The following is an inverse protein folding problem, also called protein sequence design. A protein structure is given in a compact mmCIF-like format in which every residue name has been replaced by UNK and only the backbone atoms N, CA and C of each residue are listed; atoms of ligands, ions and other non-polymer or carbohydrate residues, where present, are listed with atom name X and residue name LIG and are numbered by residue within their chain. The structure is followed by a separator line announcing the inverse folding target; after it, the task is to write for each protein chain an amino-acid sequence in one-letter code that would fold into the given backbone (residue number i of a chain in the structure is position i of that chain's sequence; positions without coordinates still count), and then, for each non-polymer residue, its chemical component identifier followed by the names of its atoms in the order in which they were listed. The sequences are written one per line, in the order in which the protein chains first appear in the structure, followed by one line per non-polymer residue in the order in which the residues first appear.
data_IF_192064752388
#
_entry.id   IF_192064752388
#
_cell.length_a   1.000
_cell.length_b   1.000
_cell.length_c   1.000
_cell.angle_alpha   90.00
_cell.angle_beta   90.00
_cell.angle_gamma   90.00
#
_symmetry.space_group_name_H-M   'P 1'
#
loop_
_entity.id
_entity.type
_entity.pdbx_description
1 polymer ?
#
# COMPACT_ATOMS: atom_id res chain seq x y z
N UNK A 1 19.70 54.80 -16.19
CA UNK A 1 19.92 53.97 -15.04
C UNK A 1 17.94 53.42 -14.04
N UNK A 2 17.99 52.47 -15.03
CA UNK A 2 16.35 52.30 -14.26
C UNK A 2 16.93 50.74 -13.53
N UNK A 3 16.39 51.12 -12.10
CA UNK A 3 16.48 49.69 -11.37
C UNK A 3 15.79 48.71 -11.95
N UNK A 4 16.33 47.35 -11.72
CA UNK A 4 15.38 46.38 -11.90
C UNK A 4 15.84 45.41 -10.25
N UNK A 5 15.12 45.86 -9.73
CA UNK A 5 14.69 44.64 -8.67
C UNK A 5 14.00 43.38 -9.00
N UNK A 6 14.27 42.56 -8.44
CA UNK A 6 14.45 40.87 -8.68
C UNK A 6 12.44 41.03 -8.24
N UNK A 7 11.55 40.48 -8.84
CA UNK A 7 10.33 40.65 -8.73
C UNK A 7 10.47 38.58 -7.94
N UNK A 8 10.17 38.71 -6.37
CA UNK A 8 10.39 37.37 -5.55
C UNK A 8 8.95 36.95 -5.76
N UNK A 9 9.07 35.59 -6.03
CA UNK A 9 7.33 34.81 -6.12
C UNK A 9 6.57 34.85 -4.84
N UNK A 10 6.78 35.70 -3.81
CA UNK A 10 5.82 35.22 -2.96
C UNK A 10 4.38 36.39 -2.87
N UNK A 11 4.37 37.15 -3.99
CA UNK A 11 3.14 37.84 -3.90
C UNK A 11 2.57 37.12 -4.00
N UNK A 12 2.40 35.84 -5.34
CA UNK A 12 1.37 35.40 -5.61
C UNK A 12 0.19 34.86 -4.94
N UNK A 13 0.98 34.36 -3.83
CA UNK A 13 0.12 32.97 -2.78
C UNK A 13 -0.73 33.84 -1.99
N UNK A 14 -1.16 34.87 -2.40
CA UNK A 14 -2.03 35.88 -1.19
C UNK A 14 -3.31 36.12 -2.30
N UNK A 15 -3.08 36.48 -3.23
CA UNK A 15 -4.53 36.65 -4.29
C UNK A 15 -5.37 35.04 -4.96
N UNK A 16 -6.57 35.20 -4.09
CA UNK A 16 -7.54 33.75 -4.81
C UNK A 16 -7.51 34.40 -6.13
N UNK A 17 -7.82 35.62 -7.00
CA UNK A 17 -8.50 35.78 -8.06
C UNK A 17 -7.38 35.22 -9.05
N UNK A 18 -5.80 35.32 -8.62
CA UNK A 18 -4.74 35.02 -9.24
C UNK A 18 -4.70 33.69 -10.03
N UNK A 19 -4.89 32.69 -8.32
CA UNK A 19 -4.36 31.60 -8.48
C UNK A 19 -5.83 31.12 -9.74
N UNK A 20 -6.81 31.34 -9.22
CA UNK A 20 -8.39 31.34 -10.03
C UNK A 20 -8.02 31.41 -11.57
N UNK A 21 -7.43 32.44 -11.51
CA UNK A 21 -6.88 32.58 -12.93
C UNK A 21 -6.07 31.63 -13.67
N UNK A 22 -4.90 31.35 -13.06
CA UNK A 22 -3.58 30.52 -13.35
C UNK A 22 -4.54 29.13 -13.26
N UNK A 23 -5.38 28.51 -12.55
CA UNK A 23 -6.08 27.05 -12.35
C UNK A 23 -6.76 27.37 -14.06
N UNK A 24 -7.72 28.50 -14.39
CA UNK A 24 -8.33 28.53 -14.85
C UNK A 24 -7.42 28.69 -16.49
N UNK A 25 -6.60 29.28 -16.98
CA UNK A 25 -5.24 29.46 -17.24
C UNK A 25 -4.87 27.86 -17.67
N UNK A 26 -4.15 26.85 -16.77
CA UNK A 26 -3.86 25.56 -16.80
C UNK A 26 -4.92 24.41 -17.82
N UNK A 27 -6.29 24.99 -17.06
CA UNK A 27 -7.56 24.03 -17.64
C UNK A 27 -7.52 24.00 -19.36
N UNK A 28 -7.70 25.32 -19.47
CA UNK A 28 -7.27 25.85 -21.00
C UNK A 28 -6.32 25.35 -21.75
N UNK A 29 -4.89 25.90 -21.06
CA UNK A 29 -3.71 25.14 -21.85
C UNK A 29 -4.19 23.71 -21.98
N UNK A 30 -4.82 23.16 -20.91
CA UNK A 30 -4.72 21.38 -21.09
C UNK A 30 -5.33 21.28 -22.21
N UNK A 31 -6.77 21.69 -22.40
CA UNK A 31 -7.95 21.55 -22.85
C UNK A 31 -7.44 22.06 -24.45
N UNK A 32 -6.09 22.53 -24.88
CA UNK A 32 -5.81 23.06 -26.14
C UNK A 32 -4.29 22.31 -26.31
N UNK A 33 -3.94 21.46 -25.37
CA UNK A 33 -2.78 20.68 -25.73
C UNK A 33 -3.50 19.41 -26.43
N UNK A 34 -4.99 19.12 -25.74
CA UNK A 34 -5.35 17.73 -26.32
C UNK A 34 -6.35 17.65 -27.45
N UNK A 35 -6.64 18.84 -28.22
CA UNK A 35 -7.22 18.96 -28.89
C UNK A 35 -6.28 19.13 -29.74
N UNK A 36 -4.91 19.17 -29.90
CA UNK A 36 -4.04 19.22 -30.98
C UNK A 36 -3.58 17.23 -31.19
N UNK A 37 -3.90 16.61 -30.34
CA UNK A 37 -4.12 15.18 -30.66
C UNK A 37 -4.54 14.74 -31.51
N UNK A 38 -4.52 13.71 -32.21
CA UNK A 38 -5.57 12.88 -32.38
C UNK A 38 -6.36 11.96 -31.51
N UNK A 39 -7.26 12.13 -31.09
CA UNK A 39 -7.50 11.43 -30.05
C UNK A 39 -7.33 11.85 -28.45
N UNK A 40 -6.80 13.20 -28.02
CA UNK A 40 -6.31 13.80 -27.13
C UNK A 40 -7.72 13.99 -26.16
N UNK A 41 -9.08 14.33 -27.08
CA UNK A 41 -10.34 14.10 -26.23
C UNK A 41 -10.67 13.32 -25.01
N UNK A 42 -9.92 11.98 -26.54
CA UNK A 42 -10.54 10.62 -25.12
C UNK A 42 -9.21 10.63 -23.90
N UNK A 43 -7.99 10.91 -24.30
CA UNK A 43 -6.80 10.91 -23.43
C UNK A 43 -7.76 12.32 -22.34
N UNK A 44 -8.14 13.18 -22.23
CA UNK A 44 -8.98 13.61 -21.53
C UNK A 44 -9.29 13.16 -20.63
N UNK A 45 -10.56 12.52 -21.39
CA UNK A 45 -11.81 11.90 -20.91
C UNK A 45 -11.19 10.55 -19.79
N UNK A 46 -10.34 10.10 -19.90
CA UNK A 46 -9.74 9.35 -19.51
C UNK A 46 -8.88 9.54 -17.73
N UNK A 47 -7.92 10.72 -18.42
CA UNK A 47 -7.68 11.46 -17.13
C UNK A 47 -8.45 11.79 -15.99
N UNK A 48 -9.68 12.74 -16.47
CA UNK A 48 -10.52 12.89 -15.59
C UNK A 48 -11.42 11.62 -14.85
N UNK A 49 -12.00 10.82 -15.85
CA UNK A 49 -12.54 9.87 -15.07
C UNK A 49 -11.63 8.77 -14.02
N UNK A 50 -9.81 8.88 -14.03
CA UNK A 50 -9.20 8.63 -13.44
C UNK A 50 -9.04 9.54 -12.25
N UNK A 51 -9.14 10.97 -12.59
CA UNK A 51 -9.02 11.69 -11.13
C UNK A 51 -10.33 11.39 -10.44
N UNK A 52 -11.45 11.08 -10.78
CA UNK A 52 -12.87 10.91 -10.48
C UNK A 52 -12.81 9.76 -9.13
N UNK A 53 -12.68 8.52 -9.75
CA UNK A 53 -12.10 7.31 -9.71
C UNK A 53 -11.03 7.44 -7.94
N UNK A 54 -9.80 8.25 -8.22
CA UNK A 54 -8.55 8.42 -7.19
C UNK A 54 -9.76 8.91 -6.16
N UNK A 55 -10.37 10.83 -6.48
CA UNK A 55 -11.40 11.37 -5.14
C UNK A 55 -12.50 10.40 -5.03
N UNK A 56 -13.36 9.82 -5.53
CA UNK A 56 -13.96 8.21 -4.66
C UNK A 56 -13.01 7.30 -4.28
N UNK A 57 -12.46 7.06 -4.15
CA UNK A 57 -11.78 5.58 -3.32
C UNK A 57 -11.59 6.61 -1.95
N UNK A 58 -10.75 7.50 -2.30
CA UNK A 58 -10.34 8.49 -0.82
C UNK A 58 -10.96 8.78 -0.41
N UNK A 59 -12.69 9.30 -0.43
CA UNK A 59 -13.39 10.04 0.04
C UNK A 59 -14.41 8.59 0.86
N UNK A 60 -14.85 7.75 0.41
CA UNK A 60 -15.16 5.91 0.88
C UNK A 60 -14.07 5.59 1.70
N UNK A 61 -12.81 5.32 1.60
CA UNK A 61 -11.76 5.31 2.94
C UNK A 61 -11.96 6.39 4.07
N UNK A 62 -12.23 7.32 3.86
CA UNK A 62 -12.40 8.02 4.96
C UNK A 62 -13.53 8.17 5.62
N UNK A 63 -14.45 8.12 4.78
CA UNK A 63 -15.82 7.82 5.84
C UNK A 63 -15.79 6.22 6.08
N UNK A 64 -15.24 5.43 5.61
CA UNK A 64 -15.27 4.13 6.59
C UNK A 64 -13.94 4.19 7.62
N UNK A 65 -12.76 5.13 7.69
CA UNK A 65 -12.01 5.31 8.43
C UNK A 65 -12.76 6.30 9.89
N UNK A 66 -13.42 7.22 9.55
CA UNK A 66 -14.36 8.12 10.41
C UNK A 66 -15.19 6.88 11.20
N UNK A 67 -15.56 6.22 10.69
CA UNK A 67 -16.70 4.74 11.29
C UNK A 67 -16.12 4.49 12.23
N UNK A 68 -14.51 4.28 11.50
CA UNK A 68 -14.08 2.80 12.96
C UNK A 68 -13.49 3.78 13.72
N UNK A 69 -12.82 5.08 13.50
CA UNK A 69 -12.99 6.23 14.81
C UNK A 69 -14.03 6.38 16.23
N UNK A 70 -14.88 6.71 15.53
CA UNK A 70 -16.57 7.00 16.25
C UNK A 70 -16.92 5.30 17.28
N UNK A 71 -16.66 4.11 16.51
CA UNK A 71 -16.73 2.81 17.12
C UNK A 71 -15.99 2.75 18.33
N UNK A 72 -14.88 3.08 17.72
CA UNK A 72 -13.71 2.83 18.75
C UNK A 72 -13.49 4.25 20.38
N UNK A 73 -13.64 5.29 19.54
CA UNK A 73 -13.48 6.16 20.88
C UNK A 73 -14.60 7.13 20.91
N UNK A 74 -15.78 6.76 20.59
CA UNK A 74 -17.50 7.38 20.99
C UNK A 74 -17.50 8.70 20.19
N UNK A 75 -17.83 9.25 20.93
CA UNK A 75 -17.82 10.62 20.27
C UNK A 75 -16.75 11.95 20.88
N UNK A 76 -15.53 11.09 21.57
CA UNK A 76 -14.64 11.77 22.17
C UNK A 76 -13.28 11.92 21.73
N UNK A 77 -13.09 11.09 20.06
CA UNK A 77 -12.01 11.80 19.28
C UNK A 77 -12.21 13.59 19.17
N UNK A 78 -10.87 13.81 19.16
CA UNK A 78 -10.53 15.29 19.39
C UNK A 78 -9.99 15.71 18.20
N UNK A 79 -10.67 16.45 17.12
CA UNK A 79 -10.23 16.95 16.10
C UNK A 79 -9.04 17.84 16.13
N UNK A 80 -8.52 18.16 16.89
CA UNK A 80 -7.04 18.65 17.27
C UNK A 80 -6.47 17.79 17.20
N UNK A 81 -6.26 16.19 17.54
CA UNK A 81 -5.38 15.48 17.49
C UNK A 81 -5.24 14.82 15.73
N UNK A 82 -6.32 14.90 14.96
CA UNK A 82 -6.64 15.09 13.28
C UNK A 82 -5.40 15.88 12.85
N UNK A 83 -5.60 17.11 13.51
CA UNK A 83 -4.57 18.63 12.90
C UNK A 83 -3.24 18.63 13.43
N UNK A 84 -2.54 17.32 13.94
CA UNK A 84 -1.72 16.89 14.48
C UNK A 84 -0.89 16.71 12.91
N UNK A 85 0.48 17.22 12.36
CA UNK A 85 1.19 17.97 11.66
C UNK A 85 1.81 16.35 10.93
N UNK A 86 2.21 15.66 12.09
CA UNK A 86 2.72 13.77 11.96
C UNK A 86 1.64 13.27 11.17
N UNK A 87 0.43 13.62 12.29
CA UNK A 87 -0.84 12.89 11.28
C UNK A 87 -1.18 12.96 10.20
N UNK A 88 -1.17 14.90 9.78
CA UNK A 88 -1.53 14.51 8.31
C UNK A 88 -0.79 14.32 7.57
N UNK A 89 0.45 14.62 7.88
CA UNK A 89 1.40 13.87 6.39
C UNK A 89 1.58 12.33 6.56
N UNK A 90 0.60 11.25 7.41
CA UNK A 90 0.88 10.15 7.53
C UNK A 90 -0.53 9.85 6.68
N UNK A 91 -1.53 10.79 6.92
CA UNK A 91 -3.22 10.23 6.16
C UNK A 91 -2.72 10.72 4.46
N UNK A 92 -2.11 11.31 4.54
CA UNK A 92 -1.70 12.46 3.16
C UNK A 92 -1.12 11.04 2.35
N UNK A 93 -0.09 10.49 3.12
CA UNK A 93 0.92 9.27 2.48
C UNK A 93 -0.03 8.58 2.09
N UNK A 94 -0.85 8.14 2.94
CA UNK A 94 -1.49 6.81 3.14
C UNK A 94 -3.12 7.14 1.98
N UNK A 95 -3.75 8.24 1.79
CA UNK A 95 -4.82 8.56 0.70
C UNK A 95 -4.37 8.09 -0.55
N UNK A 96 -2.32 8.53 -1.03
CA UNK A 96 -1.70 8.18 -2.27
C UNK A 96 -1.72 7.02 -2.43
N UNK A 97 -1.29 6.01 -1.30
CA UNK A 97 -1.54 4.75 -1.51
C UNK A 97 -2.93 4.06 -1.74
N UNK A 98 -3.96 4.19 -1.04
CA UNK A 98 -5.47 4.22 -1.83
C UNK A 98 -6.11 4.66 -2.16
N UNK A 99 -5.31 5.62 -3.48
CA UNK A 99 -5.44 5.54 -4.51
C UNK A 99 -5.31 4.99 -5.70
N UNK A 100 -4.16 4.33 -5.49
CA UNK A 100 -3.70 3.43 -6.64
C UNK A 100 -4.26 2.21 -6.00
N UNK A 101 -4.59 1.77 -4.58
CA UNK A 101 -4.74 0.41 -4.58
C UNK A 101 -5.89 -0.38 -4.97
N UNK A 102 -6.47 -1.78 -5.33
CA UNK A 102 -7.35 -2.15 -5.14
C UNK A 102 -7.61 -3.29 -4.56
N UNK A 103 -6.76 -3.89 -3.58
CA UNK A 103 -6.97 -4.47 -2.89
C UNK A 103 -7.70 -4.13 -1.50
N UNK A 104 -8.67 -4.86 -1.33
CA UNK A 104 -8.96 -4.37 0.15
C UNK A 104 -8.43 -4.82 1.43
N UNK A 105 -7.80 -5.60 1.03
CA UNK A 105 -6.92 -6.20 2.60
C UNK A 105 -6.13 -5.03 3.42
N UNK A 106 -5.26 -4.31 2.27
CA UNK A 106 -4.48 -3.53 2.14
C UNK A 106 -5.49 -1.86 2.50
N UNK A 107 -5.82 -2.18 1.92
CA UNK A 107 -7.19 -0.77 2.65
C UNK A 107 -7.39 -0.71 4.14
N UNK A 108 -7.60 -2.08 4.55
CA UNK A 108 -8.23 -2.19 6.10
C UNK A 108 -7.17 -1.90 6.78
N UNK A 109 -5.71 -2.47 6.49
CA UNK A 109 -4.39 -2.67 6.88
C UNK A 109 -4.12 -1.18 7.23
N UNK A 110 -4.41 0.02 6.35
CA UNK A 110 -4.19 1.05 5.94
C UNK A 110 -4.86 1.83 6.93
N UNK A 111 -6.01 1.51 7.02
CA UNK A 111 -6.68 2.31 8.09
C UNK A 111 -6.45 1.87 9.79
N UNK A 112 -5.86 0.59 9.66
CA UNK A 112 -5.75 -0.09 11.23
C UNK A 112 -4.22 0.47 11.81
N UNK A 113 -3.70 0.81 10.70
CA UNK A 113 -2.06 1.46 11.34
C UNK A 113 -2.98 3.09 10.82
N UNK A 114 -3.25 3.64 10.78
CA UNK A 114 -3.97 5.30 10.70
C UNK A 114 -4.48 5.29 12.40
N UNK A 115 -5.23 4.52 12.31
CA UNK A 115 -6.19 3.94 14.11
C UNK A 115 -4.69 3.88 15.09
N UNK A 116 -3.38 2.95 15.05
CA UNK A 116 -3.09 2.80 15.61
C UNK A 116 -2.00 4.19 15.80
N UNK A 117 -1.73 4.56 14.91
CA UNK A 117 -1.19 6.30 14.77
C UNK A 117 -2.01 7.19 15.89
N UNK A 118 -3.43 7.32 15.65
CA UNK A 118 -3.89 7.74 16.47
C UNK A 118 -3.99 7.54 17.53
N UNK A 119 -3.99 6.50 17.80
CA UNK A 119 -4.41 5.65 19.50
C UNK A 119 -2.78 6.20 20.10
N UNK A 120 -1.47 6.12 19.49
CA UNK A 120 -0.19 5.96 20.34
C UNK A 120 0.48 7.18 20.22
N UNK A 121 0.21 8.12 19.24
CA UNK A 121 0.40 9.48 18.96
C UNK A 121 2.72 9.20 18.88
N UNK A 122 2.64 7.80 18.25
CA UNK A 122 4.51 7.50 18.66
C UNK A 122 4.95 8.02 17.20
N UNK A 123 6.22 8.24 17.42
CA UNK A 123 6.69 9.03 16.52
C UNK A 123 8.33 7.72 16.06
N UNK A 124 7.61 6.40 15.92
CA UNK A 124 8.83 5.74 14.98
C UNK A 124 9.58 5.89 13.72
N UNK A 125 10.69 6.03 13.31
CA UNK A 125 11.36 6.31 12.22
C UNK A 125 11.00 5.47 11.38
N UNK A 126 10.68 4.01 11.62
CA UNK A 126 10.58 3.04 10.63
C UNK A 126 8.82 3.44 9.94
N UNK A 127 8.14 3.83 10.59
CA UNK A 127 6.49 4.12 11.08
C UNK A 127 6.10 3.86 9.33
N UNK A 128 6.14 5.30 8.64
CA UNK A 128 6.81 6.35 7.61
C UNK A 128 7.36 5.16 6.51
N UNK A 129 8.01 4.22 6.46
CA UNK A 129 8.69 3.83 5.98
C UNK A 129 7.85 2.42 5.37
N UNK A 130 7.51 1.75 6.71
CA UNK A 130 6.41 0.10 6.82
C UNK A 130 5.15 0.86 5.92
N UNK A 131 4.70 1.79 6.28
CA UNK A 131 3.62 2.54 5.16
C UNK A 131 3.76 2.05 3.54
N UNK A 132 4.91 2.65 3.21
CA UNK A 132 5.56 2.36 2.19
C UNK A 132 5.49 1.06 1.35
N UNK A 133 6.18 0.84 2.31
CA UNK A 133 6.70 -1.05 2.13
C UNK A 133 5.60 -1.73 1.87
N UNK A 134 4.08 -1.33 2.59
CA UNK A 134 2.90 -2.02 2.84
C UNK A 134 2.11 -2.13 1.46
N UNK A 135 2.60 -0.71 0.41
CA UNK A 135 2.38 -0.57 -0.50
C UNK A 135 2.68 -1.23 -1.47
N UNK A 136 3.87 -1.65 -1.54
CA UNK A 136 5.08 -2.34 -2.68
C UNK A 136 4.86 -3.78 -2.30
N UNK A 137 4.48 -4.46 -1.46
CA UNK A 137 4.40 -6.14 -0.78
C UNK A 137 2.86 -6.32 -1.27
N UNK A 138 2.81 -7.13 -2.27
CA UNK A 138 1.25 -7.88 -2.40
C UNK A 138 1.39 -8.61 -1.24
N UNK A 139 -0.51 -9.51 -1.08
CA UNK A 139 -0.77 -9.61 -0.69
C UNK A 139 -0.35 -11.15 0.34
N UNK A 140 0.00 -12.00 -1.14
CA UNK A 140 0.35 -13.32 -1.24
C UNK A 140 1.75 -13.40 -0.35
N UNK A 141 2.38 -12.02 -0.64
CA UNK A 141 4.10 -11.90 -0.12
C UNK A 141 4.03 -11.84 1.47
N UNK A 142 2.67 -10.73 1.88
CA UNK A 142 2.22 -10.74 3.24
C UNK A 142 2.00 -11.95 4.10
N UNK A 143 1.31 -12.95 3.14
CA UNK A 143 1.26 -14.91 4.15
C UNK A 143 2.15 -15.25 3.70
N UNK A 144 3.22 -15.14 2.70
CA UNK A 144 4.49 -15.92 2.97
C UNK A 144 5.60 -15.42 3.92
N UNK A 145 5.68 -14.03 4.07
CA UNK A 145 6.40 -13.50 5.26
C UNK A 145 5.95 -13.93 6.71
N UNK A 146 4.77 -14.27 6.59
CA UNK A 146 3.71 -14.26 7.70
C UNK A 146 3.89 -15.70 8.04
N UNK A 147 3.94 -17.17 7.10
CA UNK A 147 4.95 -18.29 7.35
C UNK A 147 6.06 -18.55 8.02
N UNK A 148 6.83 -17.59 7.03
CA UNK A 148 8.79 -17.55 7.54
C UNK A 148 8.73 -17.22 8.85
N UNK A 149 7.85 -15.82 9.14
CA UNK A 149 7.97 -15.98 11.00
C UNK A 149 8.01 -17.12 11.84
N UNK A 150 7.05 -17.84 11.43
CA UNK A 150 6.40 -18.73 12.03
C UNK A 150 7.34 -20.13 11.99
N UNK A 151 7.48 -20.39 10.91
CA UNK A 151 8.78 -21.43 10.20
C UNK A 151 10.04 -20.88 9.66
N UNK A 152 11.18 -20.67 10.59
CA UNK A 152 12.46 -20.40 10.54
C UNK A 152 13.36 -20.54 9.73
N UNK A 153 13.06 -21.78 9.28
CA UNK A 153 13.32 -22.62 7.94
C UNK A 153 12.54 -23.16 7.21
N UNK A 154 11.62 -21.65 6.61
CA UNK A 154 10.53 -22.19 5.29
C UNK A 154 11.83 -22.84 3.89
N UNK A 155 11.14 -23.91 3.11
CA UNK A 155 11.64 -24.16 1.89
C UNK A 155 10.68 -24.37 1.32
N UNK A 156 11.24 -23.63 -0.71
CA UNK A 156 10.14 -23.97 -1.23
C UNK A 156 10.68 -25.44 -2.34
N UNK A 157 9.96 -26.38 -2.44
CA UNK A 157 10.80 -27.61 -3.20
C UNK A 157 9.49 -28.23 -4.25
N UNK A 158 9.58 -28.47 -5.19
CA UNK A 158 8.74 -28.63 -6.24
C UNK A 158 8.05 -30.27 -5.10
N UNK A 159 8.17 -30.48 -4.26
CA UNK A 159 7.41 -31.90 -3.43
C UNK A 159 7.17 -31.01 -2.08
N UNK A 160 7.52 -29.84 -1.49
CA UNK A 160 6.38 -28.68 -0.73
C UNK A 160 5.31 -28.67 -0.78
N UNK A 161 4.15 -29.62 -0.52
CA UNK A 161 2.84 -29.29 -0.09
C UNK A 161 3.12 -28.02 0.67
N UNK A 162 3.66 -27.24 1.44
CA UNK A 162 3.73 -26.28 2.27
C UNK A 162 2.90 -24.98 1.52
N UNK A 163 3.60 -25.08 0.55
CA UNK A 163 3.44 -23.62 -0.40
C UNK A 163 1.96 -23.24 -0.40
N UNK A 164 1.48 -24.11 -1.24
CA UNK A 164 0.23 -24.51 -1.61
C UNK A 164 -0.60 -24.99 -0.87
N UNK A 165 -0.74 -25.75 0.15
CA UNK A 165 -1.79 -26.23 0.96
C UNK A 165 -2.04 -24.85 2.03
N UNK A 166 -0.99 -24.01 2.02
CA UNK A 166 -0.89 -22.70 2.75
C UNK A 166 -1.96 -21.71 2.35
N UNK A 167 -1.52 -21.79 1.31
CA UNK A 167 -2.91 -20.64 0.11
C UNK A 167 -4.39 -21.62 -0.12
N UNK A 168 -3.86 -22.45 0.13
CA UNK A 168 -5.57 -23.21 0.42
C UNK A 168 -5.88 -22.88 1.77
N UNK A 169 -5.28 -22.96 2.93
CA UNK A 169 -5.61 -22.80 4.35
C UNK A 169 -6.30 -21.69 4.57
N UNK A 170 -5.58 -20.49 3.95
CA UNK A 170 -5.73 -18.89 4.04
C UNK A 170 -7.02 -18.88 3.29
N UNK A 171 -7.33 -19.80 1.87
CA UNK A 171 -8.72 -19.22 0.58
C UNK A 171 -9.80 -20.01 1.74
N UNK A 172 -9.41 -21.00 2.60
CA UNK A 172 -10.50 -21.18 3.31
C UNK A 172 -11.15 -20.68 4.69
N UNK A 173 -10.05 -20.08 5.14
CA UNK A 173 -10.45 -19.21 6.24
C UNK A 173 -10.83 -17.26 5.78
N UNK A 174 -10.43 -17.08 5.04
CA UNK A 174 -11.16 -15.85 4.38
C UNK A 174 -12.47 -16.25 3.36
N UNK A 175 -12.67 -17.00 3.05
CA UNK A 175 -14.10 -17.67 3.04
C UNK A 175 -15.21 -17.60 3.78
N UNK A 176 -14.90 -18.06 5.29
CA UNK A 176 -15.65 -17.77 6.40
C UNK A 176 -15.87 -16.77 6.66
N UNK A 177 -14.92 -15.87 6.29
CA UNK A 177 -14.75 -14.10 7.30
C UNK A 177 -15.56 -13.12 6.18
N UNK A 178 -16.32 -14.16 5.10
CA UNK A 178 -17.07 -12.81 3.69
C UNK A 178 -15.50 -12.06 3.37
N UNK A 179 -14.40 -12.09 3.40
CA UNK A 179 -13.75 -11.44 2.89
C UNK A 179 -13.18 -12.12 1.06
N UNK A 180 -13.43 -10.84 0.07
CA UNK A 180 -12.98 -10.47 -0.93
C UNK A 180 -12.99 -11.82 -1.94
N UNK A 181 -13.99 -11.84 -2.34
CA UNK A 181 -14.38 -13.14 -3.50
C UNK A 181 -12.86 -12.73 -4.41
N UNK A 182 -12.24 -12.00 -4.75
CA UNK A 182 -11.23 -11.96 -5.85
C UNK A 182 -9.86 -12.42 -5.51
N UNK A 183 -9.74 -11.57 -4.21
CA UNK A 183 -8.59 -12.32 -3.66
C UNK A 183 -8.58 -13.90 -3.22
N UNK A 184 -9.28 -14.33 -2.89
CA UNK A 184 -9.60 -15.99 -2.55
C UNK A 184 -9.86 -17.00 -4.07
N UNK A 185 -10.37 -15.91 -4.72
CA UNK A 185 -10.20 -16.63 -6.73
C UNK A 185 -8.75 -16.55 -6.84
N UNK A 186 -7.59 -15.72 -7.09
CA UNK A 186 -6.47 -15.25 -7.11
C UNK A 186 -5.87 -16.85 -6.08
N UNK A 187 -6.01 -16.35 -4.78
CA UNK A 187 -5.39 -17.35 -3.74
C UNK A 187 -5.42 -19.47 -4.37
N UNK A 188 -7.41 -19.64 -4.79
CA UNK A 188 -7.48 -21.03 -4.96
C UNK A 188 -6.26 -21.34 -6.57
N UNK A 189 -6.23 -20.06 -7.32
CA UNK A 189 -5.49 -20.35 -8.64
C UNK A 189 -4.00 -21.03 -8.30
N UNK A 190 -3.35 -20.67 -7.25
CA UNK A 190 -2.20 -21.05 -6.91
C UNK A 190 -1.69 -22.12 -6.48
N UNK A 191 -2.99 -23.09 -6.72
CA UNK A 191 -2.63 -24.13 -6.03
C UNK A 191 -2.19 -25.65 -7.02
N UNK A 192 -2.04 -25.13 -8.23
CA UNK A 192 -1.94 -25.91 -9.15
C UNK A 192 0.09 -26.56 -9.33
N UNK A 193 0.93 -27.45 -9.38
CA UNK A 193 1.93 -27.60 -9.72
C UNK A 193 2.92 -26.74 -10.72
N UNK A 194 2.07 -25.85 -11.23
CA UNK A 194 2.68 -25.21 -12.56
C UNK A 194 3.23 -23.90 -11.95
N UNK A 195 3.37 -23.80 -10.54
CA UNK A 195 3.29 -21.97 -9.85
C UNK A 195 4.51 -22.16 -8.95
N UNK A 196 5.65 -23.50 -9.04
CA UNK A 196 6.60 -22.89 -8.02
C UNK A 196 7.73 -21.67 -8.12
N UNK A 197 7.65 -21.24 -9.87
CA UNK A 197 8.56 -20.28 -10.21
C UNK A 197 8.25 -18.81 -9.46
N UNK A 198 6.65 -19.09 -9.60
CA UNK A 198 6.17 -17.66 -9.28
C UNK A 198 5.71 -17.27 -7.87
N UNK A 199 5.90 -18.49 -7.07
CA UNK A 199 6.16 -18.25 -5.21
C UNK A 199 7.42 -18.11 -5.18
N UNK A 200 8.61 -18.64 -6.14
CA UNK A 200 9.88 -18.00 -6.15
C UNK A 200 10.41 -16.81 -6.29
N UNK A 201 9.84 -16.24 -7.46
CA UNK A 201 9.73 -14.92 -7.79
C UNK A 201 8.69 -13.63 -6.80
N UNK A 202 8.24 -14.23 -5.87
CA UNK A 202 7.19 -13.30 -5.20
C UNK A 202 8.62 -13.13 -3.60
N UNK A 203 9.06 -14.24 -3.41
CA UNK A 203 9.81 -14.51 -2.09
C UNK A 203 11.27 -13.71 -2.90
N UNK A 204 11.53 -13.61 -4.05
CA UNK A 204 12.99 -13.06 -4.15
C UNK A 204 12.64 -11.65 -4.07
N UNK A 205 11.28 -11.38 -4.70
CA UNK A 205 11.04 -10.00 -4.57
C UNK A 205 10.75 -9.50 -2.54
N UNK A 206 10.17 -10.57 -1.57
CA UNK A 206 10.71 -10.19 -0.21
C UNK A 206 11.90 -10.02 0.19
N UNK A 207 13.01 -10.91 -0.92
CA UNK A 207 14.38 -10.72 -0.31
C UNK A 207 14.81 -9.65 -0.95
N UNK A 208 14.73 -8.46 -1.86
CA UNK A 208 15.07 -7.73 -2.19
C UNK A 208 14.31 -6.14 -1.64
N UNK A 209 13.67 -6.28 -1.14
CA UNK A 209 12.84 -5.49 -0.10
C UNK A 209 13.60 -5.86 0.79
N UNK A 210 14.34 -6.97 1.57
CA UNK A 210 14.83 -6.86 2.65
C UNK A 210 14.42 -7.21 3.73
N UNK A 211 13.30 -8.30 3.70
CA UNK A 211 11.93 -8.76 4.41
C UNK A 211 12.01 -10.06 4.61
N UNK A 212 13.46 -11.15 4.13
CA UNK A 212 13.69 -12.52 3.93
C UNK A 212 15.19 -12.57 3.49
N UNK A 213 15.61 -13.27 4.39
CA UNK A 213 17.03 -14.07 3.46
C UNK A 213 17.08 -15.20 3.05
N UNK A 214 18.13 -15.69 2.33
CA UNK A 214 17.98 -16.68 1.80
C UNK A 214 19.18 -17.57 2.71
N UNK A 215 19.05 -18.92 3.12
CA UNK A 215 19.53 -19.51 3.93
C UNK A 215 20.41 -20.66 3.03
N UNK A 216 21.97 -20.38 2.38
CA UNK A 216 22.66 -20.85 1.58
C UNK A 216 22.69 -22.41 2.18
N UNK A 217 22.19 -23.32 0.65
CA UNK A 217 22.33 -24.78 0.95
C UNK A 217 23.39 -25.46 1.84
N UNK A 218 23.35 -26.54 3.10
CA UNK A 218 24.24 -27.26 3.40
C UNK A 218 24.92 -28.34 2.54
N UNK A 219 26.06 -28.45 2.94
CA UNK A 219 26.86 -29.60 1.90
C UNK A 219 26.64 -30.79 1.90
N UNK A 220 25.17 -31.66 2.41
CA UNK A 220 24.48 -32.44 2.55
C UNK A 220 23.24 -32.64 1.23
N UNK A 221 23.95 -34.04 0.42
CA UNK A 221 23.16 -34.38 -0.64
C UNK A 221 21.30 -34.44 -0.33
N UNK A 222 21.21 -34.43 0.32
CA UNK A 222 19.64 -34.52 0.76
C UNK A 222 19.11 -33.40 0.84
N UNK A 223 19.90 -32.07 1.10
CA UNK A 223 19.18 -30.56 0.92
C UNK A 223 19.16 -29.71 -0.53
N UNK A 224 18.61 -29.98 -1.54
CA UNK A 224 18.50 -29.58 -2.86
C UNK A 224 18.00 -28.67 -3.06
N UNK A 225 17.12 -28.41 -1.90
CA UNK A 225 16.02 -26.58 -1.65
C UNK A 225 16.74 -25.86 -0.89
N UNK A 226 16.97 -24.48 -1.59
CA UNK A 226 17.39 -23.45 -0.41
C UNK A 226 16.11 -23.07 0.93
N UNK A 227 16.79 -22.69 1.54
CA UNK A 227 15.89 -22.15 2.92
C UNK A 227 15.70 -20.85 2.58
N UNK A 228 14.68 -20.07 3.26
CA UNK A 228 14.30 -18.70 3.56
C UNK A 228 13.97 -17.93 5.11
N UNK A 229 13.90 -17.24 5.48
CA UNK A 229 13.83 -17.41 6.66
C UNK A 229 13.45 -15.32 6.73
N UNK A 230 12.47 -15.14 7.41
CA UNK A 230 12.30 -13.73 8.04
C UNK A 230 13.06 -12.98 8.54
N UNK A 231 13.48 -11.67 8.17
CA UNK A 231 14.98 -10.84 8.64
C UNK A 231 13.62 -10.35 10.06
N UNK A 232 14.69 -9.87 10.49
CA UNK A 232 14.53 -8.75 11.46
C UNK A 232 13.47 -7.77 11.45
N UNK A 233 13.86 -7.06 10.32
CA UNK A 233 13.11 -6.07 9.71
C UNK A 233 11.67 -6.65 9.16
N UNK A 234 11.93 -7.67 8.31
CA UNK A 234 10.50 -8.32 7.54
C UNK A 234 9.54 -9.05 9.12
N UNK A 235 10.18 -9.47 10.62
CA UNK A 235 9.74 -9.65 11.52
C UNK A 235 8.66 -8.54 12.09
N UNK A 236 9.63 -7.32 12.13
CA UNK A 236 9.01 -5.59 12.60
C UNK A 236 8.05 -5.43 11.91
N UNK A 237 8.14 -5.17 10.14
CA UNK A 237 6.96 -4.93 8.93
C UNK A 237 5.56 -5.83 9.50
N UNK A 238 5.83 -7.22 10.16
CA UNK A 238 4.82 -7.90 9.62
C UNK A 238 4.29 -7.68 11.15
N UNK A 239 4.80 -7.46 12.20
CA UNK A 239 3.83 -6.71 13.41
C UNK A 239 3.33 -5.46 13.10
N UNK A 240 4.05 -4.91 12.41
CA UNK A 240 3.31 -3.22 12.10
C UNK A 240 2.41 -3.46 10.93
N UNK A 241 2.09 -4.67 10.19
CA UNK A 241 0.90 -4.52 9.46
C UNK A 241 -0.13 -5.61 10.19
N UNK A 242 0.28 -6.77 10.99
CA UNK A 242 -0.59 -6.99 11.55
C UNK A 242 -1.25 -6.67 12.64
N UNK A 243 -0.70 -5.74 13.39
CA UNK A 243 -0.59 -5.20 14.41
C UNK A 243 -1.25 -6.22 15.66
N UNK A 244 -0.01 -7.03 15.73
CA UNK A 244 0.30 -8.07 16.59
C UNK A 244 1.30 -7.69 16.89
#
# INVERSE_FOLDING_TARGET
MTDLTPYTGDEFEKNPEAKEALDQMGEVLRKNLYSLIPGGGIIEDILNFQSDLKTKKSISFLEEFIHKLKMEFGNDFSKEDLKNESFSALLNRVLQHIQNTTSNYKKERFRDILLLKYRTQSNDLLFEKFVDLLDRVNDIQIILLSEMVKDERFKLGAKSHKGTEMIKSYSRKAKQNNSDSDFLLHLKNYTSDQKSGELEFYILELASLGLVKLIPRGSSKRANTPGYMATTIGRKFLSFVINE
#
